data_IF_706722816084
#
_entry.id   IF_706722816084
#
_cell.length_a   1.000
_cell.length_b   1.000
_cell.length_c   1.000
_cell.angle_alpha   90.00
_cell.angle_beta   90.00
_cell.angle_gamma   90.00
#
_symmetry.space_group_name_H-M   'P 1'
#
loop_
_entity.id
_entity.type
_entity.pdbx_description
1 polymer ?
#
# COMPACT_ATOMS: atom_id res chain seq x y z
N UNK A 1 5.12 67.17 -81.19
CA UNK A 1 4.62 66.94 -81.05
C UNK A 1 5.29 65.38 -81.10
N UNK A 2 6.21 64.69 -79.77
CA UNK A 2 6.96 63.70 -80.06
C UNK A 2 6.76 63.07 -78.60
N UNK A 3 6.57 62.17 -77.95
CA UNK A 3 6.80 61.01 -76.29
C UNK A 3 7.81 60.74 -76.88
N UNK A 4 8.67 60.62 -75.52
CA UNK A 4 9.32 59.50 -75.12
C UNK A 4 9.52 60.03 -73.19
N UNK A 5 9.67 59.03 -72.68
CA UNK A 5 9.28 59.00 -71.08
C UNK A 5 10.72 58.55 -70.96
N UNK A 6 11.25 58.69 -69.69
CA UNK A 6 12.50 57.61 -68.87
C UNK A 6 13.06 58.55 -67.45
N UNK A 7 12.46 58.32 -66.68
CA UNK A 7 13.03 57.87 -65.73
C UNK A 7 12.62 56.66 -64.74
N UNK A 8 12.94 56.15 -64.03
CA UNK A 8 12.60 54.70 -63.34
C UNK A 8 13.79 54.67 -61.89
N UNK A 9 13.28 54.95 -60.60
CA UNK A 9 13.82 55.41 -59.61
C UNK A 9 13.98 53.94 -59.35
N UNK A 10 15.63 53.39 -58.49
CA UNK A 10 15.79 52.61 -58.25
C UNK A 10 16.13 52.57 -56.64
N UNK A 11 15.08 51.81 -56.12
CA UNK A 11 15.16 51.59 -54.90
C UNK A 11 15.90 50.07 -54.05
N UNK A 12 16.76 50.58 -53.82
CA UNK A 12 18.11 49.18 -53.01
C UNK A 12 17.02 48.67 -52.00
N UNK A 13 16.76 47.12 -51.54
CA UNK A 13 16.21 46.76 -50.42
C UNK A 13 17.48 46.01 -49.37
N UNK A 14 16.86 45.82 -47.99
CA UNK A 14 18.70 45.35 -47.67
C UNK A 14 18.30 43.96 -47.52
N UNK A 15 19.58 43.34 -47.13
CA UNK A 15 19.91 41.52 -47.24
C UNK A 15 19.49 41.09 -46.33
N UNK A 16 18.50 39.66 -46.01
CA UNK A 16 18.68 38.66 -45.14
C UNK A 16 19.28 37.96 -44.95
N UNK A 17 19.76 38.24 -43.70
CA UNK A 17 20.77 37.13 -42.77
C UNK A 17 20.10 35.65 -42.29
N UNK A 18 20.52 34.57 -43.37
CA UNK A 18 19.90 33.04 -42.93
C UNK A 18 20.43 32.24 -41.40
N UNK A 19 20.47 32.36 -40.60
CA UNK A 19 20.99 31.37 -39.87
C UNK A 19 19.38 30.60 -39.02
N UNK A 20 18.26 30.58 -38.48
CA UNK A 20 17.28 30.49 -38.30
C UNK A 20 16.68 29.20 -38.60
N UNK A 21 17.30 28.67 -39.61
CA UNK A 21 16.03 27.56 -40.47
C UNK A 21 16.79 26.17 -40.01
N UNK A 22 18.13 25.94 -39.52
CA UNK A 22 18.91 24.97 -39.38
C UNK A 22 18.13 23.94 -38.14
N UNK A 23 17.99 24.77 -37.04
CA UNK A 23 17.71 24.41 -36.08
C UNK A 23 16.84 23.38 -35.89
N UNK A 24 15.25 23.70 -36.32
CA UNK A 24 13.98 22.93 -36.05
C UNK A 24 14.28 21.41 -37.05
N UNK A 25 15.07 21.06 -38.15
CA UNK A 25 15.29 20.49 -38.60
C UNK A 25 16.09 19.15 -38.04
N UNK A 26 17.02 19.76 -37.20
CA UNK A 26 18.03 18.56 -36.63
C UNK A 26 17.36 18.43 -35.21
N UNK A 27 16.55 19.04 -34.49
CA UNK A 27 15.23 18.35 -33.27
C UNK A 27 14.06 17.69 -34.07
N UNK A 28 13.76 17.87 -35.47
CA UNK A 28 12.63 16.46 -35.45
C UNK A 28 13.70 15.27 -35.87
N UNK A 29 14.73 15.13 -36.53
CA UNK A 29 15.66 14.12 -36.85
C UNK A 29 15.78 13.21 -34.96
N UNK A 30 16.05 13.98 -33.90
CA UNK A 30 16.45 13.33 -32.70
C UNK A 30 14.90 13.22 -31.80
N UNK A 31 13.84 14.19 -32.33
CA UNK A 31 12.76 13.12 -31.70
C UNK A 31 11.95 11.93 -32.39
N UNK A 32 12.19 12.23 -33.99
CA UNK A 32 11.85 11.12 -34.67
C UNK A 32 12.82 9.37 -33.92
N UNK A 33 13.79 9.74 -33.99
CA UNK A 33 14.92 8.63 -33.56
C UNK A 33 14.64 8.56 -32.04
N UNK A 34 14.30 9.20 -31.07
CA UNK A 34 13.58 8.84 -29.59
C UNK A 34 12.49 8.26 -30.05
N UNK A 35 11.33 8.15 -30.81
CA UNK A 35 9.96 7.53 -30.50
C UNK A 35 10.29 6.35 -30.43
N UNK A 36 10.86 5.28 -31.23
CA UNK A 36 10.61 4.01 -31.38
C UNK A 36 11.36 3.79 -29.76
N UNK A 37 12.38 4.54 -29.14
CA UNK A 37 13.46 3.47 -28.34
C UNK A 37 12.02 4.00 -26.81
N UNK A 38 11.21 5.21 -26.90
CA UNK A 38 10.57 5.47 -25.86
C UNK A 38 9.14 4.10 -25.73
N UNK A 39 8.82 4.21 -27.21
CA UNK A 39 7.98 2.81 -27.35
C UNK A 39 8.07 1.77 -26.55
N UNK A 40 9.58 1.18 -27.23
CA UNK A 40 10.11 0.12 -26.61
C UNK A 40 9.95 -0.06 -25.00
N UNK A 41 10.62 1.11 -24.56
CA UNK A 41 10.88 0.92 -22.99
C UNK A 41 9.44 0.91 -22.41
N UNK A 42 8.27 1.76 -22.94
CA UNK A 42 6.97 1.68 -22.55
C UNK A 42 6.14 0.15 -22.76
N UNK A 43 7.41 -0.44 -23.47
CA UNK A 43 6.48 -2.05 -23.74
C UNK A 43 6.84 -3.13 -22.37
N UNK A 44 8.48 -2.55 -22.35
CA UNK A 44 9.30 -3.61 -21.24
C UNK A 44 8.75 -2.95 -20.12
N UNK A 45 8.34 -1.85 -19.92
CA UNK A 45 7.49 -1.50 -18.56
C UNK A 45 6.08 -2.02 -18.53
N UNK A 46 5.33 -2.14 -19.55
CA UNK A 46 4.25 -2.89 -19.15
C UNK A 46 4.06 -4.08 -19.41
N UNK A 47 5.22 -4.84 -19.56
CA UNK A 47 5.55 -6.28 -19.16
C UNK A 47 5.80 -6.54 -17.41
N UNK A 48 7.07 -5.87 -17.46
CA UNK A 48 7.23 -5.47 -15.91
C UNK A 48 6.31 -5.29 -15.23
N UNK A 49 5.03 -4.49 -15.37
CA UNK A 49 4.19 -4.53 -14.77
C UNK A 49 3.27 -5.38 -14.34
N UNK A 50 2.60 -6.21 -15.69
CA UNK A 50 1.30 -7.15 -15.44
C UNK A 50 2.01 -8.24 -14.92
N UNK A 51 4.07 -8.96 -15.09
CA UNK A 51 4.33 -10.03 -14.13
C UNK A 51 4.57 -9.24 -12.55
N UNK A 52 5.27 -7.96 -12.49
CA UNK A 52 4.77 -7.73 -10.99
C UNK A 52 3.28 -7.98 -10.46
N UNK A 53 2.54 -7.62 -11.13
CA UNK A 53 1.02 -7.25 -10.51
C UNK A 53 0.15 -9.13 -10.49
N UNK A 54 0.99 -9.86 -11.35
CA UNK A 54 0.69 -11.23 -10.86
C UNK A 54 1.51 -11.95 -10.29
N UNK A 55 2.36 -11.13 -9.44
CA UNK A 55 3.26 -12.15 -8.36
C UNK A 55 2.60 -11.52 -7.64
N UNK A 56 2.59 -10.30 -7.32
CA UNK A 56 2.02 -9.71 -6.11
C UNK A 56 0.25 -10.56 -5.60
N UNK A 57 -0.41 -10.34 -6.79
CA UNK A 57 -1.83 -11.22 -6.72
C UNK A 57 -1.58 -12.56 -6.06
N UNK A 58 -0.45 -13.26 -6.73
CA UNK A 58 -0.57 -14.71 -6.17
C UNK A 58 -0.21 -14.42 -4.80
N UNK A 59 1.30 -13.81 -4.83
CA UNK A 59 1.91 -13.86 -2.86
C UNK A 59 0.31 -13.19 -1.80
N UNK A 60 -0.04 -12.69 -2.66
CA UNK A 60 -1.27 -12.21 -1.49
C UNK A 60 -2.23 -13.14 -1.56
N UNK A 61 -2.92 -14.00 -2.19
CA UNK A 61 -3.81 -14.86 -2.56
C UNK A 61 -3.04 -16.15 -1.39
N UNK A 62 -1.93 -16.55 -1.41
CA UNK A 62 -1.16 -17.51 -0.40
C UNK A 62 -0.57 -17.24 0.67
N UNK A 63 -0.33 -15.79 0.93
CA UNK A 63 -0.81 -15.27 2.37
C UNK A 63 -1.80 -15.43 3.08
N UNK A 64 -3.05 -14.97 1.78
CA UNK A 64 -4.07 -14.67 2.57
C UNK A 64 -4.77 -16.41 2.50
N UNK A 65 -4.79 -17.12 1.93
CA UNK A 65 -4.95 -18.70 2.56
C UNK A 65 -3.66 -18.95 3.82
N UNK A 66 -2.59 -19.04 3.84
CA UNK A 66 -2.38 -19.49 5.16
C UNK A 66 -2.57 -18.57 6.20
N UNK A 67 -2.98 -17.27 6.20
CA UNK A 67 -3.12 -16.47 7.55
C UNK A 67 -5.09 -17.16 8.02
N UNK A 68 -5.83 -17.78 6.75
CA UNK A 68 -7.14 -17.51 6.88
C UNK A 68 -7.20 -19.20 7.49
N UNK A 69 -5.80 -20.38 7.26
CA UNK A 69 -5.64 -22.07 7.78
C UNK A 69 -5.23 -21.43 9.30
N UNK A 70 -4.44 -20.92 9.40
CA UNK A 70 -3.68 -20.58 10.70
C UNK A 70 -4.84 -20.08 11.41
N UNK A 71 -5.60 -19.08 11.06
CA UNK A 71 -7.04 -18.56 11.83
C UNK A 71 -7.89 -19.44 12.65
N UNK A 72 -8.10 -20.15 11.23
CA UNK A 72 -9.35 -21.29 11.54
C UNK A 72 -8.45 -22.60 12.12
N UNK A 73 -7.76 -23.06 12.14
CA UNK A 73 -6.54 -24.11 13.22
C UNK A 73 -6.67 -23.45 14.44
N UNK A 74 -5.82 -21.83 14.66
CA UNK A 74 -5.82 -21.39 16.31
C UNK A 74 -7.15 -21.45 16.83
N UNK A 75 -8.48 -20.99 15.98
CA UNK A 75 -9.90 -21.20 16.84
C UNK A 75 -10.23 -22.29 16.88
N UNK A 76 -9.92 -23.57 16.07
CA UNK A 76 -10.44 -24.67 16.50
C UNK A 76 -9.45 -25.73 17.70
N UNK A 77 -8.34 -24.84 17.90
CA UNK A 77 -7.80 -24.89 19.27
C UNK A 77 -8.13 -24.48 20.25
N UNK A 78 -8.49 -23.03 20.23
CA UNK A 78 -8.92 -21.92 21.36
C UNK A 78 -10.32 -22.65 21.49
N UNK A 79 -11.40 -23.08 20.43
CA UNK A 79 -12.37 -23.26 21.00
C UNK A 79 -12.99 -25.20 21.69
N UNK A 80 -11.62 -26.22 20.94
CA UNK A 80 -11.31 -26.99 22.42
C UNK A 80 -10.59 -26.79 23.68
N UNK A 81 -9.79 -25.91 23.49
CA UNK A 81 -9.26 -25.48 24.75
C UNK A 81 -10.46 -24.88 25.80
N UNK A 82 -11.15 -24.01 25.40
CA UNK A 82 -12.88 -23.25 25.62
C UNK A 82 -13.33 -24.64 25.98
N UNK A 83 -13.85 -25.52 25.73
CA UNK A 83 -14.97 -26.28 26.20
C UNK A 83 -14.37 -27.09 26.57
N UNK A 84 -12.64 -27.66 26.73
CA UNK A 84 -11.98 -28.39 27.85
C UNK A 84 -11.92 -27.99 29.46
N UNK A 85 -11.54 -26.41 28.63
CA UNK A 85 -11.69 -25.64 30.63
C UNK A 85 -12.99 -25.36 30.72
N UNK A 86 -13.99 -25.36 30.20
CA UNK A 86 -15.23 -25.23 31.02
C UNK A 86 -15.73 -26.50 31.34
N UNK A 87 -15.69 -27.53 30.51
CA UNK A 87 -15.62 -29.31 31.54
C UNK A 87 -15.05 -29.23 32.77
N UNK A 88 -13.73 -29.60 32.45
CA UNK A 88 -12.38 -29.21 33.80
C UNK A 88 -13.18 -27.92 35.07
N UNK A 89 -13.85 -26.97 34.68
CA UNK A 89 -14.13 -25.66 34.85
C UNK A 89 -15.14 -26.05 35.99
N UNK A 90 -16.34 -27.03 35.46
CA UNK A 90 -17.31 -26.82 36.00
C UNK A 90 -17.13 -27.97 36.98
N UNK A 91 -16.40 -29.28 36.38
CA UNK A 91 -15.62 -30.09 37.45
C UNK A 91 -15.25 -29.97 38.63
N UNK A 92 -14.26 -28.62 38.21
CA UNK A 92 -13.22 -28.27 39.16
C UNK A 92 -13.93 -26.94 40.51
N UNK A 93 -15.18 -26.62 39.80
CA UNK A 93 -16.10 -25.24 40.31
C UNK A 93 -16.38 -25.58 41.70
N UNK A 94 -16.74 -27.08 41.57
CA UNK A 94 -17.36 -27.60 42.88
C UNK A 94 -16.70 -27.75 44.14
N UNK A 95 -15.02 -27.46 43.99
CA UNK A 95 -14.15 -28.10 44.10
C UNK A 95 -13.72 -26.92 45.68
N UNK A 96 -13.43 -27.62 46.80
CA UNK A 96 -13.02 -26.42 48.02
C UNK A 96 -11.68 -25.76 47.43
N UNK A 97 -10.57 -26.01 46.15
CA UNK A 97 -9.72 -25.87 45.31
C UNK A 97 -9.80 -24.99 44.50
N UNK A 98 -10.94 -24.79 44.11
CA UNK A 98 -10.98 -23.89 43.16
C UNK A 98 -11.81 -22.13 44.11
N UNK A 99 -12.01 -22.70 44.92
CA UNK A 99 -12.75 -21.34 45.73
C UNK A 99 -11.76 -21.11 46.09
N UNK A 100 -10.41 -21.31 46.60
CA UNK A 100 -8.86 -20.82 47.14
C UNK A 100 -8.09 -20.16 45.43
N UNK A 101 -8.42 -21.10 44.91
CA UNK A 101 -7.60 -20.35 43.10
C UNK A 101 -8.18 -19.20 42.68
N UNK A 102 -9.74 -18.77 42.68
CA UNK A 102 -10.24 -17.58 42.79
C UNK A 102 -9.56 -16.65 43.54
N UNK A 103 -10.36 -16.63 44.87
CA UNK A 103 -9.39 -15.87 45.61
C UNK A 103 -7.97 -15.52 45.30
N UNK A 104 -7.36 -16.05 45.03
CA UNK A 104 -5.59 -16.10 45.02
C UNK A 104 -5.70 -15.33 43.25
N UNK A 105 -6.37 -15.54 42.43
CA UNK A 105 -6.58 -14.95 40.97
C UNK A 105 -7.08 -13.45 41.28
N UNK A 106 -7.88 -13.30 41.92
CA UNK A 106 -8.14 -12.05 42.42
C UNK A 106 -7.48 -11.65 42.74
N UNK A 107 -6.43 -11.84 43.49
CA UNK A 107 -5.48 -11.15 44.46
C UNK A 107 -4.03 -11.07 43.86
N UNK A 108 -3.83 -11.53 42.94
CA UNK A 108 -2.66 -11.16 41.94
C UNK A 108 -2.99 -10.65 40.42
N UNK A 109 -4.51 -10.79 40.16
CA UNK A 109 -5.15 -9.92 39.34
C UNK A 109 -5.59 -8.33 39.54
N UNK A 110 -5.34 -8.21 40.87
CA UNK A 110 -5.44 -6.58 41.45
C UNK A 110 -4.22 -6.11 41.80
N UNK A 111 -2.89 -6.93 42.19
CA UNK A 111 -1.84 -6.84 42.08
C UNK A 111 -1.16 -6.36 40.82
N UNK A 112 -1.69 -7.56 39.93
CA UNK A 112 -1.13 -7.47 38.32
C UNK A 112 -1.58 -5.92 37.79
N UNK A 113 -3.11 -5.70 38.28
CA UNK A 113 -3.66 -4.44 37.38
C UNK A 113 -3.79 -3.24 38.28
N UNK A 114 -3.04 -2.92 39.85
CA UNK A 114 -2.70 -1.88 40.40
C UNK A 114 -1.36 -1.67 40.59
N UNK A 115 -0.55 -2.49 40.64
CA UNK A 115 0.80 -2.91 40.86
C UNK A 115 1.32 -1.90 39.36
N UNK A 116 2.77 -2.20 39.50
CA UNK A 116 3.66 -1.47 38.47
C UNK A 116 3.49 -2.26 36.91
N UNK A 117 2.64 -3.62 36.59
CA UNK A 117 2.13 -3.96 35.70
C UNK A 117 1.08 -3.70 34.79
N UNK A 118 0.11 -3.06 36.21
CA UNK A 118 -1.14 -2.45 35.34
C UNK A 118 -1.06 -1.60 33.94
N UNK A 119 0.10 -0.84 34.88
CA UNK A 119 0.12 0.64 33.64
C UNK A 119 0.46 -0.18 32.36
N UNK A 120 1.59 -0.81 32.24
CA UNK A 120 2.10 -2.01 31.21
C UNK A 120 1.05 -2.35 30.18
N UNK A 121 0.37 -2.98 30.99
CA UNK A 121 -0.92 -3.77 29.95
C UNK A 121 -1.88 -2.72 29.82
N UNK A 122 -2.27 -1.10 30.57
CA UNK A 122 -3.26 -0.40 29.59
C UNK A 122 -2.55 0.29 28.93
N UNK A 123 -1.22 0.68 28.77
CA UNK A 123 -0.62 1.13 27.78
C UNK A 123 -0.21 0.11 26.40
N UNK A 124 0.08 -1.33 26.39
CA UNK A 124 -0.37 -2.50 25.75
C UNK A 124 -1.50 -2.29 25.02
N UNK A 125 -2.63 -2.25 25.66
CA UNK A 125 -4.12 -2.31 25.60
C UNK A 125 -5.03 -1.13 24.82
N UNK A 126 -4.44 -0.24 24.91
CA UNK A 126 -4.15 1.78 24.86
C UNK A 126 -3.74 2.02 23.60
N UNK A 127 -2.51 0.50 23.43
CA UNK A 127 -1.57 1.13 22.76
C UNK A 127 -2.33 1.66 20.79
N UNK A 128 -1.92 2.75 20.42
CA UNK A 128 -2.02 3.06 19.38
C UNK A 128 -2.16 1.97 18.08
N UNK A 129 -1.57 1.06 18.49
CA UNK A 129 -1.27 0.62 17.23
C UNK A 129 -2.52 -0.79 17.03
N UNK A 130 -3.49 -0.89 18.16
CA UNK A 130 -4.75 -1.77 17.96
C UNK A 130 -5.43 -1.13 17.70
N UNK A 131 -5.69 0.87 18.09
CA UNK A 131 -7.15 1.41 16.99
C UNK A 131 -6.52 1.50 15.73
N UNK A 132 -4.92 1.83 14.99
CA UNK A 132 -4.79 1.52 13.74
C UNK A 132 -5.11 0.36 13.07
N UNK A 133 -4.41 -0.59 13.80
CA UNK A 133 -4.79 -1.92 12.97
C UNK A 133 -6.60 -2.28 12.93
N UNK A 134 -7.64 -1.84 13.87
CA UNK A 134 -8.80 -1.90 13.68
C UNK A 134 -9.48 -0.70 12.59
N UNK A 135 -8.68 -0.02 12.36
CA UNK A 135 -8.95 1.66 11.45
C UNK A 135 -8.86 0.73 9.75
N UNK A 136 -7.42 0.06 9.94
CA UNK A 136 -6.83 -0.47 8.95
C UNK A 136 -7.23 -1.77 8.06
N UNK A 137 -8.19 -2.64 9.18
CA UNK A 137 -9.13 -3.79 8.65
C UNK A 137 -10.62 -3.12 8.51
N UNK A 138 -10.59 -2.00 8.84
CA UNK A 138 -12.55 -1.47 8.81
C UNK A 138 -12.23 -0.62 7.41
N UNK A 139 -11.23 0.27 7.25
CA UNK A 139 -11.26 0.90 5.65
C UNK A 139 -11.01 0.23 4.72
N UNK A 140 -9.77 -1.21 5.08
CA UNK A 140 -10.00 -2.14 4.00
C UNK A 140 -10.95 -3.54 3.68
N UNK A 141 -11.92 -2.93 4.55
CA UNK A 141 -13.73 -3.77 4.28
C UNK A 141 -14.27 -2.74 3.35
N UNK A 142 -14.26 -1.66 3.60
CA UNK A 142 -15.34 -0.14 3.17
C UNK A 142 -14.62 -0.32 1.67
N UNK A 143 -13.20 0.09 1.85
CA UNK A 143 -12.92 0.19 -0.26
C UNK A 143 -12.98 -1.51 -0.74
N UNK A 144 -13.27 -2.48 -0.11
CA UNK A 144 -13.21 -4.02 -0.83
C UNK A 144 -15.01 -3.86 -0.97
N UNK A 145 -15.39 -3.68 -0.45
CA UNK A 145 -17.29 -3.69 -0.66
C UNK A 145 -17.71 -2.58 -1.44
#
# INVERSE_FOLDING_TARGET
MTVLASSREGAVPPAPTPTTVSRTRQQSNVISALSPLVQHALQLQQLISTIALHLFVRAYFAVYLVTSATLEASMSIARRALILSKWLGQKTWKSRRATRLRKRLEFELFVLLVGPCGNMLFLMLFWPGWLALGLALWAYGHVTG
#
